data_IF_410279418684
#
_entry.id   IF_410279418684
#
_cell.length_a   1.000
_cell.length_b   1.000
_cell.length_c   1.000
_cell.angle_alpha   90.00
_cell.angle_beta   90.00
_cell.angle_gamma   90.00
#
_symmetry.space_group_name_H-M   'P 1'
#
loop_
_entity.id
_entity.type
_entity.pdbx_description
1 polymer ?
#
# COMPACT_ATOMS: atom_id res chain seq x y z
N UNK A 1 -18.09 -10.02 1.99
CA UNK A 1 -18.23 -9.13 1.01
C UNK A 1 -17.05 -9.72 -0.21
N UNK A 2 -17.51 -9.51 -1.16
CA UNK A 2 -16.78 -9.64 -2.55
C UNK A 2 -16.21 -8.75 -2.72
N UNK A 3 -14.58 -8.99 -2.54
CA UNK A 3 -13.47 -8.03 -2.92
C UNK A 3 -13.01 -8.26 -4.40
N UNK A 4 -13.01 -7.60 -5.26
CA UNK A 4 -12.12 -7.11 -6.78
C UNK A 4 -10.64 -7.13 -6.89
N UNK A 5 -9.93 -6.54 -5.88
CA UNK A 5 -8.54 -6.48 -5.67
C UNK A 5 -8.27 -7.02 -4.61
N UNK A 6 -6.81 -7.49 -4.27
CA UNK A 6 -6.47 -6.95 -2.95
C UNK A 6 -4.81 -7.22 -3.17
N UNK A 7 -4.13 -6.43 -2.65
CA UNK A 7 -2.61 -6.33 -2.50
C UNK A 7 -2.06 -6.18 -0.94
N UNK A 8 -1.01 -6.82 -0.79
CA UNK A 8 -0.16 -6.79 0.40
C UNK A 8 1.18 -6.26 0.95
N UNK A 9 1.35 -6.05 1.55
CA UNK A 9 2.62 -5.43 1.84
C UNK A 9 3.12 -5.96 3.48
N UNK A 10 4.33 -6.72 3.03
CA UNK A 10 5.31 -7.04 4.79
C UNK A 10 5.78 -5.54 5.04
N UNK A 11 5.57 -5.86 5.91
CA UNK A 11 6.05 -4.13 6.64
C UNK A 11 7.72 -4.38 6.71
N UNK A 12 8.69 -3.39 6.50
CA UNK A 12 10.42 -3.35 6.88
C UNK A 12 10.17 -2.35 7.92
N UNK A 13 11.64 -2.57 8.35
CA UNK A 13 12.09 -1.65 9.21
C UNK A 13 12.27 -0.23 8.97
N UNK A 14 12.12 0.02 7.79
CA UNK A 14 12.05 1.25 6.90
C UNK A 14 10.51 2.04 6.88
N UNK A 15 9.79 0.84 6.63
CA UNK A 15 8.07 1.59 6.91
C UNK A 15 7.93 1.54 8.12
N UNK A 16 8.02 1.02 9.01
CA UNK A 16 8.08 1.02 10.58
C UNK A 16 8.81 2.42 10.96
N UNK A 17 9.76 3.02 10.70
CA UNK A 17 10.53 3.90 10.51
C UNK A 17 11.54 3.71 11.98
N UNK A 18 11.90 2.34 12.13
CA UNK A 18 13.13 1.94 13.06
C UNK A 18 14.43 2.54 12.75
N UNK A 19 14.76 2.36 11.02
CA UNK A 19 15.89 2.61 10.56
C UNK A 19 16.18 4.40 10.86
N UNK A 20 15.95 5.64 11.21
CA UNK A 20 16.11 6.83 11.79
C UNK A 20 15.80 7.15 10.21
N UNK A 21 15.52 7.46 8.97
CA UNK A 21 16.01 7.33 7.90
C UNK A 21 14.23 8.28 7.68
N UNK A 22 15.00 9.02 6.38
CA UNK A 22 13.58 10.36 6.25
C UNK A 22 12.60 9.39 5.59
N UNK A 23 11.20 9.13 6.08
CA UNK A 23 10.26 7.94 5.75
C UNK A 23 9.83 8.85 4.59
N UNK A 24 10.12 8.81 3.25
CA UNK A 24 9.48 9.01 2.13
C UNK A 24 7.98 8.70 1.76
N UNK A 25 7.64 7.31 2.68
CA UNK A 25 6.06 6.67 2.47
C UNK A 25 6.74 5.23 1.98
N UNK A 26 5.65 4.30 2.30
CA UNK A 26 5.93 2.91 1.47
C UNK A 26 6.40 2.97 0.16
N UNK A 27 7.29 2.55 -0.58
CA UNK A 27 8.02 2.28 -1.29
C UNK A 27 6.46 1.20 -2.43
N UNK A 28 5.98 1.39 -3.31
CA UNK A 28 5.12 1.08 -4.41
C UNK A 28 5.89 0.18 -5.82
N UNK A 29 5.69 -0.57 -5.85
CA UNK A 29 6.19 -1.50 -7.17
C UNK A 29 5.93 -1.14 -8.43
N UNK A 30 6.42 -0.86 -9.24
CA UNK A 30 6.33 -0.56 -10.89
C UNK A 30 5.42 -1.82 -11.88
N UNK A 31 5.09 -2.77 -11.09
CA UNK A 31 4.35 -4.21 -11.55
C UNK A 31 3.21 -3.85 -11.69
N UNK A 32 2.35 -3.95 -12.77
CA UNK A 32 1.58 -3.64 -13.29
C UNK A 32 0.21 -4.36 -12.16
N UNK A 33 0.22 -5.14 -11.63
CA UNK A 33 -0.49 -6.30 -11.30
C UNK A 33 -0.85 -5.88 -9.37
N UNK A 34 0.33 -4.51 -9.21
CA UNK A 34 0.38 -3.70 -7.87
C UNK A 34 -0.60 -2.29 -8.16
N UNK A 35 0.17 -2.02 -9.34
CA UNK A 35 -0.27 -0.34 -9.94
C UNK A 35 -1.64 -0.36 -10.15
N UNK A 36 -2.28 -1.60 -11.15
CA UNK A 36 -3.84 -1.25 -11.27
C UNK A 36 -4.80 -1.35 -9.84
N UNK A 37 -3.95 -1.45 -8.42
CA UNK A 37 -4.93 -1.29 -7.61
C UNK A 37 -4.84 0.11 -7.55
N UNK A 38 -4.04 1.12 -7.97
CA UNK A 38 -4.30 2.04 -7.88
C UNK A 38 -4.45 3.29 -9.21
N UNK A 39 -5.29 4.53 -8.87
CA UNK A 39 -5.44 5.09 -9.61
C UNK A 39 -4.68 5.77 -10.36
N UNK A 40 -4.87 5.46 -12.03
CA UNK A 40 -3.64 6.30 -12.95
C UNK A 40 -3.37 7.61 -12.67
N UNK A 41 -1.74 7.75 -12.82
CA UNK A 41 -1.20 9.34 -12.29
C UNK A 41 -0.88 9.57 -13.53
N UNK A 42 -1.19 10.29 -14.18
CA UNK A 42 -0.09 11.03 -15.33
C UNK A 42 1.20 11.48 -15.18
N UNK A 43 1.86 10.42 -16.45
CA UNK A 43 2.96 10.74 -15.99
C UNK A 43 4.12 12.12 -16.87
N UNK A 44 3.37 12.77 -17.24
CA UNK A 44 3.65 14.11 -17.96
C UNK A 44 3.50 15.24 -16.42
N UNK A 45 2.86 15.36 -15.65
CA UNK A 45 2.62 16.13 -13.97
C UNK A 45 4.08 16.00 -13.61
N UNK A 46 4.69 16.92 -13.20
CA UNK A 46 5.54 16.68 -12.29
C UNK A 46 5.18 16.33 -10.53
N UNK A 47 4.98 15.01 -10.32
CA UNK A 47 5.06 14.33 -8.79
C UNK A 47 3.36 14.13 -9.11
N UNK A 48 2.85 13.67 -9.88
CA UNK A 48 1.28 13.92 -9.81
C UNK A 48 1.09 12.99 -8.35
N UNK A 49 -0.12 13.04 -8.09
CA UNK A 49 -0.66 12.76 -6.70
C UNK A 49 -2.21 12.62 -6.48
N UNK A 50 -2.55 11.61 -6.03
CA UNK A 50 -4.04 11.54 -5.59
C UNK A 50 -4.05 11.07 -4.26
N UNK A 51 -5.02 12.21 -3.07
CA UNK A 51 -6.06 11.15 -1.65
C UNK A 51 -6.19 9.77 -2.05
N UNK A 52 -6.41 9.26 -1.38
CA UNK A 52 -6.94 7.88 -1.13
C UNK A 52 -7.76 7.80 0.20
N UNK A 53 -8.91 7.77 0.40
CA UNK A 53 -10.01 7.20 1.28
C UNK A 53 -9.56 5.69 1.93
N UNK A 54 -9.27 4.90 2.71
CA UNK A 54 -9.03 3.79 2.74
C UNK A 54 -10.52 3.94 4.45
N UNK A 55 -11.16 2.59 3.91
CA UNK A 55 -11.76 2.64 5.57
C UNK A 55 -11.83 0.77 6.40
N UNK A 56 -11.78 1.04 7.15
CA UNK A 56 -11.29 -0.12 8.13
C UNK A 56 -12.67 -1.12 8.61
N UNK A 57 -12.65 -2.37 9.11
CA UNK A 57 -13.69 -2.81 8.87
C UNK A 57 -14.96 -2.49 10.06
N UNK A 58 -14.32 -1.80 10.93
CA UNK A 58 -15.99 -1.03 11.61
C UNK A 58 -16.88 -0.11 10.91
N UNK A 59 -16.55 0.03 9.42
CA UNK A 59 -16.98 0.82 8.70
C UNK A 59 -17.50 2.21 8.66
N UNK A 60 -16.89 2.93 9.93
CA UNK A 60 -16.97 4.69 10.61
C UNK A 60 -15.33 4.76 10.55
N UNK A 61 -14.72 4.33 10.62
CA UNK A 61 -12.56 4.80 10.36
C UNK A 61 -12.66 5.05 9.09
N UNK A 62 -11.33 6.19 9.15
CA UNK A 62 -11.49 6.46 7.50
C UNK A 62 -9.73 7.18 8.13
N UNK A 63 -8.86 6.60 6.95
CA UNK A 63 -7.77 6.60 7.00
C UNK A 63 -7.09 7.44 5.55
N UNK A 64 -6.84 8.72 5.15
CA UNK A 64 -6.03 9.42 4.18
C UNK A 64 -4.68 8.63 3.65
N UNK A 65 -4.85 8.23 2.80
CA UNK A 65 -3.16 8.04 2.21
C UNK A 65 -3.16 8.68 1.28
N UNK A 66 -1.72 9.22 0.77
CA UNK A 66 -1.47 9.55 -0.62
C UNK A 66 -0.63 8.73 -1.06
N UNK A 67 -1.08 8.66 -2.88
CA UNK A 67 -0.48 7.66 -3.55
C UNK A 67 0.36 8.74 -4.34
N UNK A 68 1.31 8.43 -4.70
CA UNK A 68 2.30 9.92 -5.57
C UNK A 68 3.33 9.11 -6.41
N UNK A 69 3.63 9.89 -7.57
CA UNK A 69 4.50 8.70 -8.71
C UNK A 69 5.54 10.40 -7.99
N UNK A 70 6.59 10.12 -7.86
CA UNK A 70 8.12 10.51 -7.87
C UNK A 70 8.72 10.31 -9.12
N UNK A 71 8.38 11.36 -9.94
CA UNK A 71 9.11 11.11 -11.42
C UNK A 71 10.05 12.18 -11.56
N UNK A 72 10.62 12.44 -10.49
CA UNK A 72 11.15 14.12 -10.99
C UNK A 72 12.78 13.91 -11.68
N UNK A 73 12.73 12.72 -12.25
CA UNK A 73 14.32 11.91 -13.18
C UNK A 73 13.57 12.73 -14.61
N UNK A 74 12.04 13.35 -14.79
CA UNK A 74 11.68 13.62 -16.32
C UNK A 74 11.85 15.14 -15.86
N UNK A 75 11.58 15.79 -14.74
CA UNK A 75 12.36 17.05 -14.61
C UNK A 75 13.20 17.53 -14.07
N UNK A 76 14.32 16.90 -14.24
CA UNK A 76 15.43 17.63 -13.82
C UNK A 76 16.12 17.31 -12.61
N UNK A 77 15.25 15.91 -11.80
CA UNK A 77 16.06 15.25 -10.71
C UNK A 77 16.29 13.97 -10.82
N UNK A 78 16.60 13.08 -9.85
CA UNK A 78 16.77 11.75 -9.38
C UNK A 78 15.51 10.40 -9.07
N UNK A 79 14.75 10.98 -8.96
CA UNK A 79 13.45 10.07 -8.34
C UNK A 79 12.70 9.99 -9.69
N UNK A 80 12.58 8.25 -9.75
CA UNK A 80 11.82 7.29 -10.65
C UNK A 80 10.85 6.07 -10.05
N UNK A 81 9.95 6.90 -8.89
CA UNK A 81 9.35 5.52 -7.71
C UNK A 81 8.04 6.37 -7.24
N UNK A 82 6.85 4.87 -7.33
CA UNK A 82 5.75 5.29 -6.77
C UNK A 82 5.75 5.18 -5.69
N UNK A 83 5.00 5.88 -4.25
CA UNK A 83 4.94 5.83 -2.81
C UNK A 83 3.37 5.93 -2.88
N UNK A 84 3.11 4.97 -1.67
CA UNK A 84 2.05 5.52 -0.28
C UNK A 84 2.42 6.07 0.42
N UNK A 85 2.03 6.94 1.33
CA UNK A 85 2.33 8.49 2.03
C UNK A 85 1.31 8.44 3.01
N UNK A 86 1.77 9.28 4.03
CA UNK A 86 0.78 9.63 5.08
C UNK A 86 0.03 8.21 5.88
N UNK A 87 0.87 7.07 5.73
CA UNK A 87 0.99 5.68 6.56
C UNK A 87 0.71 5.67 7.86
N UNK A 88 1.87 6.68 8.34
CA UNK A 88 2.61 6.53 10.14
C UNK A 88 1.84 6.66 11.11
N UNK A 89 0.87 7.80 11.16
CA UNK A 89 -0.62 7.83 12.14
C UNK A 89 -1.41 6.54 11.92
N UNK A 90 -1.47 5.75 10.67
CA UNK A 90 -2.27 4.96 10.64
C UNK A 90 -1.69 3.20 11.41
N UNK A 91 -0.10 3.45 11.24
CA UNK A 91 0.62 2.53 11.28
C UNK A 91 0.44 2.44 13.27
N UNK A 92 1.04 3.30 13.36
CA UNK A 92 0.70 3.84 15.00
C UNK A 92 -0.36 3.40 15.96
N UNK A 93 -1.51 3.71 15.35
CA UNK A 93 -2.97 3.44 15.57
C UNK A 93 -2.75 2.32 15.70
N UNK A 94 -2.30 1.59 14.98
CA UNK A 94 -2.39 -0.05 14.53
C UNK A 94 -1.35 -0.81 15.69
N UNK A 95 -0.33 -0.04 16.19
CA UNK A 95 0.73 -0.77 17.08
C UNK A 95 1.50 -2.12 15.99
N UNK A 96 1.61 -1.44 14.90
CA UNK A 96 2.38 -2.31 13.37
C UNK A 96 3.43 -2.23 13.43
N UNK A 97 4.01 -3.67 13.53
CA UNK A 97 5.70 -3.77 13.73
C UNK A 97 6.30 -4.45 12.27
N UNK A 98 7.73 -4.59 12.08
CA UNK A 98 8.19 -5.29 11.13
C UNK A 98 7.86 -6.37 11.35
N UNK A 99 7.26 -7.40 10.07
CA UNK A 99 7.50 -8.16 9.53
C UNK A 99 5.58 -8.67 8.99
N UNK A 100 4.75 -7.65 10.36
CA UNK A 100 3.29 -7.47 9.70
C UNK A 100 3.04 -7.40 8.35
N UNK A 101 1.48 -7.70 7.65
CA UNK A 101 1.20 -7.28 6.88
C UNK A 101 0.22 -6.10 6.71
N UNK A 102 0.73 -4.76 5.72
CA UNK A 102 -0.73 -3.99 5.57
C UNK A 102 -1.96 -4.77 4.29
N UNK A 103 -2.65 -4.74 4.83
CA UNK A 103 -3.54 -5.31 3.54
C UNK A 103 -4.24 -4.23 2.90
N UNK A 104 -4.37 -3.91 1.89
CA UNK A 104 -5.33 -3.35 1.02
C UNK A 104 -5.94 -3.82 0.02
N UNK A 105 -7.24 -3.62 0.17
CA UNK A 105 -8.51 -4.08 -0.46
C UNK A 105 -9.37 -3.15 -1.70
N UNK A 106 -9.59 -3.80 -2.27
CA UNK A 106 -11.55 -3.28 -3.15
C UNK A 106 -12.62 -3.90 -2.54
N UNK A 107 -14.02 -3.31 -2.59
CA UNK A 107 -15.60 -4.12 -2.63
C UNK A 107 -16.04 -4.36 -3.83
N UNK A 108 -16.92 -4.48 -4.21
CA UNK A 108 -17.81 -4.85 -5.04
C UNK A 108 -18.26 -3.13 -5.59
N UNK A 109 -18.20 -2.23 -4.90
CA UNK A 109 -18.31 -0.83 -4.79
C UNK A 109 -17.30 0.03 -5.43
N UNK A 110 -15.83 -0.53 -5.20
CA UNK A 110 -14.91 -0.08 -5.68
C UNK A 110 -14.26 0.87 -4.32
N UNK A 111 -14.61 0.41 -3.33
CA UNK A 111 -14.09 1.45 -2.12
C UNK A 111 -12.95 0.75 -1.48
N UNK A 112 -12.48 1.40 -1.21
CA UNK A 112 -10.80 1.01 -0.86
C UNK A 112 -11.09 0.53 0.71
N UNK A 113 -10.26 -0.15 1.15
CA UNK A 113 -10.20 -0.76 2.91
C UNK A 113 -8.75 -1.33 3.13
N UNK A 114 -8.58 -0.81 4.42
CA UNK A 114 -6.87 -1.25 5.18
C UNK A 114 -7.09 -2.38 6.11
N UNK A 115 -6.28 -2.94 6.19
CA UNK A 115 -6.35 -3.82 7.46
C UNK A 115 -4.67 -3.61 8.12
N UNK A 116 -4.17 -4.70 8.98
CA UNK A 116 -3.38 -4.95 9.25
C UNK A 116 -3.26 -6.32 10.16
N UNK A 117 -2.34 -7.46 9.19
CA UNK A 117 -2.63 -8.77 9.68
C UNK A 117 -1.10 -9.28 10.24
N UNK A 118 -0.83 -9.39 11.40
CA UNK A 118 -0.33 -10.08 12.18
C UNK A 118 0.76 -11.08 11.79
N UNK A 119 2.23 -11.19 11.73
CA UNK A 119 3.07 -12.47 11.43
C UNK A 119 2.51 -12.97 12.71
N UNK A 120 2.11 -13.16 13.60
CA UNK A 120 1.91 -14.58 14.60
C UNK A 120 -0.04 -15.36 14.41
N UNK A 121 -0.40 -14.42 13.65
CA UNK A 121 -1.50 -14.86 12.82
C UNK A 121 -1.70 -15.98 11.92
N UNK A 122 -2.42 -17.34 12.07
CA UNK A 122 -2.33 -17.72 11.14
C UNK A 122 -2.66 -17.69 9.89
N UNK A 123 -1.98 -17.68 8.68
CA UNK A 123 -2.85 -17.15 7.78
C UNK A 123 -4.00 -18.43 7.62
N UNK A 124 -4.84 -18.20 7.50
CA UNK A 124 -6.51 -18.63 7.29
C UNK A 124 -6.10 -19.29 5.03
N UNK A 125 -5.23 -20.14 4.96
CA UNK A 125 -5.08 -20.87 3.86
C UNK A 125 -5.91 -21.25 3.15
N UNK A 126 -6.89 -20.24 2.69
CA UNK A 126 -7.91 -21.08 1.35
C UNK A 126 -6.68 -21.08 -0.01
N UNK A 127 -6.97 -21.60 -0.74
CA UNK A 127 -6.41 -22.20 -1.88
C UNK A 127 -6.32 -21.28 -2.83
N UNK A 128 -6.00 -19.43 -2.67
CA UNK A 128 -5.58 -18.64 -3.89
C UNK A 128 -4.82 -18.70 -4.21
N UNK A 129 -4.43 -17.81 -5.61
CA UNK A 129 -3.47 -18.19 -6.21
C UNK A 129 -2.15 -16.70 -6.28
N UNK A 130 -1.45 -16.61 -4.83
CA UNK A 130 -0.90 -15.79 -4.93
C UNK A 130 0.23 -15.62 -5.61
N UNK A 131 0.38 -14.24 -5.82
CA UNK A 131 1.92 -13.72 -6.98
C UNK A 131 2.38 -13.56 -5.73
N UNK A 132 3.86 -13.70 -5.60
CA UNK A 132 5.16 -12.87 -4.71
C UNK A 132 6.05 -12.18 -5.48
N UNK A 133 5.54 -10.49 -4.85
CA UNK A 133 6.87 -9.96 -5.61
C UNK A 133 7.84 -8.59 -4.65
N UNK A 134 8.33 -8.35 -5.38
CA UNK A 134 9.65 -7.28 -4.87
C UNK A 134 9.26 -6.59 -3.66
N UNK A 135 10.46 -6.29 -2.78
CA UNK A 135 9.91 -5.38 -1.41
C UNK A 135 9.08 -5.54 -0.36
N UNK A 136 8.59 -6.86 -0.61
CA UNK A 136 7.17 -8.02 0.21
C UNK A 136 6.24 -7.40 0.45
N UNK A 137 6.15 -6.98 -1.20
CA UNK A 137 4.64 -7.37 -1.70
C UNK A 137 4.05 -8.10 -2.40
N UNK A 138 2.58 -8.31 -2.22
CA UNK A 138 2.24 -9.58 -2.57
C UNK A 138 0.77 -9.61 -3.37
N UNK A 139 0.00 -10.39 -4.15
CA UNK A 139 -1.14 -9.86 -4.87
C UNK A 139 -1.95 -11.09 -4.59
N UNK A 140 -3.30 -11.04 -4.60
CA UNK A 140 -3.95 -12.18 -4.12
C UNK A 140 -5.30 -12.23 -5.44
N UNK A 141 -5.20 -13.02 -6.27
CA UNK A 141 -6.15 -13.23 -6.88
C UNK A 141 -7.58 -13.82 -6.91
N UNK A 142 -8.41 -12.79 -6.52
CA UNK A 142 -9.55 -13.67 -5.70
C UNK A 142 -10.82 -13.23 -7.05
#
# INVERSE_FOLDING_TARGET
MTHTARITKTLSANDIGETGAHQAGILVPKEPAILSFFPFLDPDAKNPRVSLTFREPDGITRWHFNFIYYNNRFFGGTRNEYRLTCMTRYLRARNAAVGDQVVLFKDGDGRLHVDVERLDTPAVTGDDDVLVLSGGWKVIRI
#
